data_IF_959427534330
#
_entry.id   IF_959427534330
#
_cell.length_a   1.000
_cell.length_b   1.000
_cell.length_c   1.000
_cell.angle_alpha   90.00
_cell.angle_beta   90.00
_cell.angle_gamma   90.00
#
_symmetry.space_group_name_H-M   'P 1'
#
loop_
_entity.id
_entity.type
_entity.pdbx_description
1 polymer ?
#
# COMPACT_ATOMS: atom_id res chain seq x y z
N UNK A 1 10.98 -6.54 10.38
CA UNK A 1 10.97 -5.35 8.91
C UNK A 1 11.90 -4.48 9.07
N UNK A 2 12.02 -4.26 8.08
CA UNK A 2 13.36 -2.77 8.64
C UNK A 2 12.58 -1.53 7.62
N UNK A 3 11.11 -1.57 7.33
CA UNK A 3 10.86 -0.79 6.26
C UNK A 3 11.10 0.34 6.73
N UNK A 4 10.75 1.42 7.66
CA UNK A 4 11.37 2.55 8.50
C UNK A 4 12.65 3.24 7.92
N UNK A 5 13.35 1.78 8.16
CA UNK A 5 15.47 2.44 7.81
C UNK A 5 15.21 2.38 5.99
N UNK A 6 14.40 1.69 5.19
CA UNK A 6 14.60 1.72 4.08
C UNK A 6 13.53 3.15 3.61
N UNK A 7 12.62 3.29 3.89
CA UNK A 7 11.73 4.89 4.32
C UNK A 7 12.66 6.27 3.94
N UNK A 8 13.88 5.77 5.42
CA UNK A 8 14.49 6.81 5.37
C UNK A 8 15.72 7.28 4.61
N UNK A 9 16.53 5.72 4.25
CA UNK A 9 17.34 5.85 3.04
C UNK A 9 16.47 6.04 1.66
N UNK A 10 16.19 5.99 0.95
CA UNK A 10 15.26 5.72 -0.26
C UNK A 10 14.51 6.79 -0.73
N UNK A 11 13.33 6.99 0.34
CA UNK A 11 11.88 7.59 -0.48
C UNK A 11 11.93 9.36 0.78
N UNK A 12 12.50 9.28 1.65
CA UNK A 12 12.20 10.24 3.05
C UNK A 12 12.76 11.70 2.59
N UNK A 13 14.13 12.07 1.40
CA UNK A 13 14.31 12.73 0.61
C UNK A 13 13.16 13.43 -0.58
N UNK A 14 11.90 12.86 -0.88
CA UNK A 14 11.62 12.99 -1.73
C UNK A 14 10.13 13.58 -1.09
N UNK A 15 9.57 12.57 -0.35
CA UNK A 15 8.43 12.13 0.22
C UNK A 15 8.52 13.02 1.54
N UNK A 16 9.79 13.27 2.16
CA UNK A 16 9.18 13.91 3.59
C UNK A 16 9.60 12.78 4.48
N UNK A 17 10.18 13.17 5.52
CA UNK A 17 10.46 12.24 7.11
C UNK A 17 8.90 11.59 6.92
N UNK A 18 8.39 12.44 7.31
CA UNK A 18 6.77 12.38 7.73
C UNK A 18 5.78 12.01 6.46
N UNK A 19 6.10 11.88 4.99
CA UNK A 19 5.57 11.03 4.48
C UNK A 19 4.48 12.26 3.92
N UNK A 20 4.87 13.50 3.81
CA UNK A 20 3.91 14.46 3.86
C UNK A 20 4.24 15.13 2.45
N UNK A 21 5.17 14.67 1.90
CA UNK A 21 5.45 14.91 -0.17
C UNK A 21 5.99 16.42 -0.26
N UNK A 22 6.21 16.60 -1.43
CA UNK A 22 6.41 18.22 -1.68
C UNK A 22 5.45 19.37 -2.31
N UNK A 23 4.83 20.59 -2.13
CA UNK A 23 4.55 20.82 -2.85
C UNK A 23 4.90 21.65 -3.69
N UNK A 24 4.25 21.80 -4.92
CA UNK A 24 4.77 22.54 -6.14
C UNK A 24 3.78 23.97 -5.84
N UNK A 25 4.34 24.50 -4.93
CA UNK A 25 3.96 26.02 -4.91
C UNK A 25 3.27 26.37 -3.38
N UNK A 26 1.86 26.46 -3.15
CA UNK A 26 1.52 27.12 -1.98
C UNK A 26 0.20 26.16 -2.10
N UNK A 27 -0.16 25.87 -0.67
CA UNK A 27 -1.53 24.91 -0.04
C UNK A 27 -2.82 25.90 -0.79
N UNK A 28 -3.42 25.29 -1.64
CA UNK A 28 -4.85 25.99 -2.04
C UNK A 28 -4.46 26.64 -3.61
N UNK A 29 -3.25 25.89 -3.63
CA UNK A 29 -3.12 26.34 -5.12
C UNK A 29 -3.00 25.18 -6.23
N UNK A 30 -3.21 25.49 -7.73
CA UNK A 30 -3.71 24.16 -8.97
C UNK A 30 -2.01 23.82 -8.52
N UNK A 31 -1.22 23.81 -8.41
CA UNK A 31 -0.25 23.66 -8.54
C UNK A 31 0.41 21.79 -8.09
N UNK A 32 -0.81 21.73 -6.95
CA UNK A 32 -0.59 19.84 -6.56
C UNK A 32 0.77 20.16 -5.63
N UNK A 33 1.18 18.68 -6.02
CA UNK A 33 2.59 18.36 -5.37
C UNK A 33 3.62 17.62 -6.25
N UNK A 34 4.99 18.67 -6.15
CA UNK A 34 6.05 17.52 -6.86
C UNK A 34 6.66 16.63 -6.58
N UNK A 35 6.07 16.25 -4.84
CA UNK A 35 6.10 14.24 -4.81
C UNK A 35 4.89 14.12 -4.18
N UNK A 36 4.44 13.38 -4.04
CA UNK A 36 3.03 13.38 -3.88
C UNK A 36 3.33 12.55 -2.12
N UNK A 37 2.33 13.36 -1.58
CA UNK A 37 2.43 12.88 0.08
C UNK A 37 1.50 11.59 -0.06
N UNK A 38 2.62 10.16 0.48
CA UNK A 38 2.24 8.64 0.93
C UNK A 38 1.53 8.21 2.21
N UNK A 39 0.75 9.63 2.81
CA UNK A 39 -0.08 9.07 4.23
C UNK A 39 -0.08 10.34 4.70
N UNK A 40 -1.24 10.23 5.23
CA UNK A 40 -1.31 12.04 6.16
C UNK A 40 -3.20 12.53 5.38
N UNK A 41 -3.45 12.90 5.63
CA UNK A 41 -4.95 13.88 5.21
C UNK A 41 -4.81 14.52 3.90
N UNK A 42 -3.59 14.29 3.20
CA UNK A 42 -4.13 14.50 1.69
C UNK A 42 -3.30 13.45 0.42
N UNK A 43 -3.40 12.65 1.21
CA UNK A 43 -2.56 11.00 0.49
C UNK A 43 -4.31 10.31 0.10
N UNK A 44 -3.85 9.32 -0.79
CA UNK A 44 -4.90 8.32 -0.85
C UNK A 44 -5.94 7.62 0.55
N UNK A 45 -7.07 7.34 0.32
CA UNK A 45 -7.76 7.21 1.01
C UNK A 45 -7.49 5.40 1.52
N UNK A 46 -8.14 4.72 2.65
CA UNK A 46 -7.69 3.52 2.99
C UNK A 46 -8.41 2.04 2.07
N UNK A 47 -9.63 2.43 1.08
CA UNK A 47 -10.19 1.45 0.31
C UNK A 47 -9.23 2.14 -0.92
N UNK A 48 -8.36 3.03 -1.61
CA UNK A 48 -7.62 3.00 -2.57
C UNK A 48 -6.44 1.87 -3.18
N UNK A 49 -6.39 1.53 -4.55
CA UNK A 49 -5.67 0.08 -4.73
C UNK A 49 -4.02 0.01 -3.97
N UNK A 50 -3.76 1.28 -3.93
CA UNK A 50 -2.35 1.58 -3.16
C UNK A 50 -2.02 1.53 -1.41
N UNK A 51 -3.00 1.31 -1.37
CA UNK A 51 -3.20 0.71 0.37
C UNK A 51 -2.80 -0.89 0.40
N UNK A 52 -3.10 -1.40 -0.92
CA UNK A 52 -3.18 -2.73 -0.22
C UNK A 52 -1.70 -3.31 -0.26
N UNK A 53 -1.08 -3.82 0.27
CA UNK A 53 0.32 -4.45 0.92
C UNK A 53 1.33 -4.90 -0.87
N UNK A 54 0.25 -5.69 -1.14
CA UNK A 54 1.20 -6.12 -2.30
C UNK A 54 1.11 -5.74 -3.46
N UNK A 55 0.18 -4.51 -3.93
CA UNK A 55 -0.14 -3.21 -4.89
C UNK A 55 1.07 -2.63 -4.68
N UNK A 56 1.13 -1.76 -3.52
CA UNK A 56 1.84 -0.76 -3.17
C UNK A 56 3.46 -1.62 -3.39
N UNK A 57 3.96 -2.48 -2.81
CA UNK A 57 5.18 -3.41 -2.75
C UNK A 57 5.67 -3.48 -4.52
N UNK A 58 4.58 -4.21 -5.46
CA UNK A 58 4.99 -3.92 -6.53
C UNK A 58 5.16 -2.84 -7.74
N UNK A 59 4.19 -1.97 -7.00
CA UNK A 59 4.82 -0.25 -7.44
C UNK A 59 5.81 0.23 -7.15
N UNK A 60 6.43 0.06 -5.94
CA UNK A 60 7.64 0.49 -5.42
C UNK A 60 8.74 -0.24 -5.86
N UNK A 61 9.14 -1.57 -5.88
CA UNK A 61 9.80 -2.42 -6.16
C UNK A 61 10.08 -1.79 -7.96
N UNK A 62 9.16 -1.61 -8.74
CA UNK A 62 9.23 -1.42 -10.56
C UNK A 62 9.64 0.07 -10.62
N UNK A 63 9.07 1.22 -9.96
CA UNK A 63 8.88 2.32 -10.17
C UNK A 63 9.63 3.42 -9.63
N UNK A 64 10.46 2.75 -8.20
CA UNK A 64 10.66 3.83 -6.71
C UNK A 64 11.91 3.09 -6.28
N UNK A 65 12.79 3.97 -6.47
CA UNK A 65 12.93 5.48 -5.86
C UNK A 65 12.95 6.12 -7.97
N UNK A 66 12.74 7.49 -7.86
CA UNK A 66 12.51 7.79 -9.47
C UNK A 66 13.61 7.80 -10.39
N UNK A 67 13.83 6.85 -11.28
CA UNK A 67 14.76 6.37 -12.11
C UNK A 67 14.52 5.00 -12.22
N UNK A 68 14.05 4.10 -11.44
CA UNK A 68 14.42 2.72 -11.25
C UNK A 68 12.84 2.13 -12.32
N UNK A 69 13.34 1.51 -13.05
CA UNK A 69 12.37 0.40 -13.97
C UNK A 69 12.28 -0.84 -13.50
N UNK A 70 11.84 -1.77 -14.09
CA UNK A 70 11.26 -3.21 -13.35
C UNK A 70 12.22 -4.12 -13.46
N UNK A 71 13.42 -3.97 -14.88
CA UNK A 71 14.41 -4.44 -15.37
C UNK A 71 15.93 -4.52 -14.93
N UNK A 72 15.72 -3.44 -13.66
CA UNK A 72 16.53 -2.86 -13.47
C UNK A 72 16.01 -1.76 -11.48
N UNK A 73 15.63 -2.90 -10.87
CA UNK A 73 15.16 -2.72 -9.69
C UNK A 73 16.00 -1.94 -8.44
N UNK A 74 16.13 -1.04 -7.68
CA UNK A 74 16.91 -0.60 -7.19
C UNK A 74 16.40 -1.30 -5.76
N UNK A 75 15.46 -1.56 -5.13
CA UNK A 75 15.06 -2.52 -3.99
C UNK A 75 14.89 -4.22 -4.41
N UNK A 76 15.70 -4.23 -3.55
CA UNK A 76 15.14 -5.85 -3.22
C UNK A 76 13.12 -6.43 -3.39
N UNK A 77 13.04 -7.37 -3.53
CA UNK A 77 11.81 -7.51 -3.31
C UNK A 77 11.00 -7.44 -1.77
N UNK A 78 12.26 -8.05 -0.98
CA UNK A 78 11.73 -8.09 0.58
C UNK A 78 11.76 -6.47 0.79
N UNK A 79 13.10 -5.53 0.75
CA UNK A 79 12.67 -4.21 0.94
C UNK A 79 11.71 -3.71 0.55
N UNK A 80 10.98 -3.15 -0.75
CA UNK A 80 9.44 -3.23 -1.04
C UNK A 80 8.64 -3.52 -0.16
N UNK A 81 8.44 -4.67 0.16
CA UNK A 81 7.48 -4.93 1.02
C UNK A 81 7.65 -4.40 2.41
N UNK A 82 8.79 -4.62 3.21
CA UNK A 82 8.58 -4.36 4.46
C UNK A 82 8.75 -2.36 4.46
N UNK A 83 9.07 -1.69 3.21
CA UNK A 83 8.53 -0.08 2.81
C UNK A 83 7.43 -0.02 2.80
N UNK A 84 6.69 -0.30 1.50
CA UNK A 84 5.32 -0.72 1.47
C UNK A 84 4.47 -1.08 2.90
N UNK A 85 4.81 -1.63 3.59
CA UNK A 85 4.20 -2.14 5.00
C UNK A 85 4.24 -1.12 5.77
N UNK A 86 5.32 -0.83 5.81
CA UNK A 86 5.59 0.59 6.81
C UNK A 86 4.73 2.23 6.07
N UNK A 87 4.91 2.25 4.98
CA UNK A 87 3.88 2.85 4.24
C UNK A 87 2.20 3.04 4.55
N UNK A 88 1.95 1.96 4.11
CA UNK A 88 0.38 1.61 4.50
C UNK A 88 0.23 1.51 6.05
N UNK A 89 0.82 1.33 6.92
CA UNK A 89 0.86 1.60 8.40
C UNK A 89 0.51 2.95 8.88
N UNK A 90 0.56 3.72 8.36
CA UNK A 90 0.56 5.49 8.63
C UNK A 90 -0.85 5.42 8.63
N UNK A 91 -1.27 6.85 9.40
CA UNK A 91 -2.45 6.92 9.13
C UNK A 91 -2.97 8.06 7.31
N UNK A 92 -4.10 7.55 6.92
CA UNK A 92 -4.79 8.26 6.30
C UNK A 92 -6.08 8.36 6.25
N UNK A 93 -6.83 8.96 5.23
CA UNK A 93 -8.22 9.75 4.96
C UNK A 93 -8.99 8.19 4.92
N UNK A 94 -10.24 8.11 5.69
CA UNK A 94 -11.35 6.66 5.20
C UNK A 94 -12.22 7.02 3.91
N UNK A 95 -12.59 6.01 3.73
CA UNK A 95 -13.55 5.90 2.32
C UNK A 95 -14.71 5.15 3.08
N UNK A 96 -15.36 5.98 2.79
CA UNK A 96 -17.07 5.95 3.16
C UNK A 96 -17.55 4.15 2.14
N UNK A 97 -18.24 3.61 3.30
CA UNK A 97 -18.98 2.70 2.31
C UNK A 97 -18.05 0.99 1.98
N UNK A 98 -16.81 0.84 2.68
CA UNK A 98 -15.83 0.21 1.98
C UNK A 98 -16.54 -1.63 2.22
N UNK A 99 -17.38 -1.46 2.93
CA UNK A 99 -18.17 -3.16 3.12
C UNK A 99 -19.18 -3.30 1.72
N UNK A 100 -19.29 -2.51 1.19
CA UNK A 100 -19.78 -2.30 -0.42
C UNK A 100 -18.95 -2.77 -1.30
N UNK A 101 -17.64 -2.10 -1.29
CA UNK A 101 -16.89 -2.06 -2.56
C UNK A 101 -16.64 -3.18 -3.43
N UNK A 102 -16.56 -4.39 -2.64
CA UNK A 102 -16.61 -5.96 -3.15
C UNK A 102 -17.91 -6.58 -2.59
N UNK A 103 -19.35 -6.24 -3.34
CA UNK A 103 -20.14 -7.25 -3.18
C UNK A 103 -19.94 -8.80 -3.42
N UNK A 104 -19.58 -9.11 -4.39
CA UNK A 104 -18.92 -10.57 -4.41
C UNK A 104 -17.90 -10.58 -3.34
N UNK A 105 -17.27 -10.83 -2.11
CA UNK A 105 -16.52 -11.15 -1.45
C UNK A 105 -15.53 -11.96 -1.76
N UNK A 106 -15.83 -13.30 -2.85
CA UNK A 106 -15.05 -14.00 -3.30
C UNK A 106 -14.36 -13.44 -4.38
N UNK A 107 -14.45 -12.54 -4.62
CA UNK A 107 -13.66 -11.35 -5.88
C UNK A 107 -12.59 -10.38 -4.98
N UNK A 108 -13.08 -10.41 -3.45
CA UNK A 108 -12.08 -9.11 -2.73
C UNK A 108 -10.85 -9.91 -3.03
N UNK A 109 -9.89 -9.11 -2.94
CA UNK A 109 -8.20 -9.54 -3.31
C UNK A 109 -7.68 -9.66 -1.49
N UNK A 110 -7.01 -10.38 -1.76
CA UNK A 110 -6.35 -11.00 -0.49
C UNK A 110 -5.41 -10.31 0.24
N UNK A 111 -5.33 -8.92 -0.30
CA UNK A 111 -4.70 -7.82 0.65
C UNK A 111 -5.56 -6.64 0.81
N UNK A 112 -6.53 -7.00 0.66
CA UNK A 112 -7.55 -5.77 0.85
C UNK A 112 -7.77 -5.44 2.05
N UNK A 113 -6.98 -4.21 2.78
CA UNK A 113 -6.66 -3.94 3.77
C UNK A 113 -7.80 -3.36 4.91
N UNK A 114 -9.14 -3.67 4.82
CA UNK A 114 -10.76 -3.71 4.90
C UNK A 114 -11.43 -4.68 5.42
N UNK A 115 -12.37 -5.34 6.57
CA UNK A 115 -13.38 -5.81 6.06
C UNK A 115 -14.76 -5.50 5.78
N UNK A 116 -15.74 -6.58 5.18
CA UNK A 116 -15.86 -7.60 5.57
C UNK A 116 -15.12 -8.95 4.44
N UNK A 117 -14.39 -9.97 5.03
CA UNK A 117 -13.79 -11.03 4.43
C UNK A 117 -14.92 -12.08 3.81
N UNK A 118 -14.55 -13.29 3.26
CA UNK A 118 -15.42 -14.53 2.85
C UNK A 118 -14.11 -15.28 3.26
N UNK A 119 -13.71 -15.23 4.50
CA UNK A 119 -12.78 -16.24 5.66
C UNK A 119 -12.77 -15.79 6.78
N UNK A 120 -12.08 -16.40 7.67
CA UNK A 120 -11.93 -16.48 8.90
C UNK A 120 -10.29 -15.63 9.57
N UNK A 121 -9.64 -15.04 8.76
CA UNK A 121 -8.48 -14.67 9.00
C UNK A 121 -8.40 -13.29 9.06
N UNK A 122 -7.10 -13.13 9.69
CA UNK A 122 -7.64 -11.60 10.62
C UNK A 122 -7.13 -10.42 9.89
N UNK A 123 -7.85 -9.52 10.33
CA UNK A 123 -7.92 -7.85 8.93
C UNK A 123 -6.24 -7.48 9.65
N UNK A 124 -5.42 -8.21 10.52
CA UNK A 124 -3.92 -7.77 10.15
C UNK A 124 -2.89 -8.43 9.09
N UNK A 125 -3.49 -9.92 9.12
CA UNK A 125 -3.21 -11.10 8.17
C UNK A 125 -3.54 -10.53 6.88
N UNK A 126 -4.97 -9.47 6.66
CA UNK A 126 -5.07 -8.97 5.26
C UNK A 126 -4.19 -8.05 4.92
N UNK A 127 -3.83 -7.21 5.87
CA UNK A 127 -2.92 -6.12 5.73
C UNK A 127 -1.37 -5.89 5.56
N UNK A 128 -1.05 -7.35 6.17
CA UNK A 128 0.47 -7.37 6.50
C UNK A 128 0.77 -8.82 5.58
N UNK A 129 0.06 -9.89 5.89
CA UNK A 129 0.37 -11.41 5.56
C UNK A 129 0.76 -11.66 6.58
N UNK A 130 0.86 -13.36 6.60
CA UNK A 130 1.68 -13.53 5.08
C UNK A 130 0.42 -14.18 4.97
N UNK A 131 0.24 -14.19 3.21
CA UNK A 131 -0.90 -14.24 2.40
C UNK A 131 -1.19 -15.27 2.26
N UNK A 132 0.06 -16.02 2.09
CA UNK A 132 -0.20 -17.52 1.35
C UNK A 132 -0.95 -18.39 1.78
N UNK A 133 -1.47 -18.39 3.38
CA UNK A 133 -2.56 -19.54 3.74
C UNK A 133 -3.96 -19.09 3.28
N UNK A 134 -3.80 -17.48 3.16
CA UNK A 134 -5.80 -17.06 2.70
C UNK A 134 -5.56 -17.19 1.16
N UNK A 135 -4.57 -17.40 0.49
CA UNK A 135 -4.53 -17.67 -1.20
C UNK A 135 -4.61 -20.04 -0.60
N UNK A 136 -4.30 -20.55 -0.25
CA UNK A 136 -4.41 -21.94 -0.17
C UNK A 136 -5.86 -21.93 0.31
N UNK A 137 -6.32 -21.44 1.50
CA UNK A 137 -8.03 -21.49 1.64
C UNK A 137 -8.92 -21.31 0.74
N UNK A 138 -8.76 -19.62 -0.37
CA UNK A 138 -9.30 -19.79 -1.34
C UNK A 138 -9.03 -20.62 -2.68
N UNK A 139 -8.12 -21.16 -2.56
CA UNK A 139 -8.35 -22.33 -3.40
C UNK A 139 -8.62 -23.69 -3.59
N UNK A 140 -8.87 -24.04 -1.93
CA UNK A 140 -9.65 -25.23 -1.54
C UNK A 140 -11.11 -25.00 -1.69
N UNK A 141 -11.55 -23.72 -1.07
CA UNK A 141 -12.87 -23.27 -0.94
C UNK A 141 -13.19 -23.56 -2.91
N UNK A 142 -12.90 -23.50 -3.40
CA UNK A 142 -13.08 -23.12 -4.88
C UNK A 142 -13.17 -24.71 -5.37
N UNK A 143 -12.14 -26.01 -5.42
CA UNK A 143 -12.59 -27.15 -5.57
C UNK A 143 -13.60 -27.94 -4.60
N UNK A 144 -14.21 -27.60 -3.80
CA UNK A 144 -15.15 -28.00 -2.78
C UNK A 144 -16.48 -28.11 -3.49
#
# INVERSE_FOLDING_TARGET
AKGAEVFDLYCAACHGADGQGMRNGKAGDAGGYLYPPLWGPDSFNDGAGMHRLITSARFIHANMPLGTTFESPLLTEEEAFDVAAYINSQPRPEKGGLDRDFPDRSRKPVDAPFPPYDDDFSLEQHRLGPFKPIIEDREKRKEG
#
